data_IF_253067492069
#
_entry.id   IF_253067492069
#
_cell.length_a   1.000
_cell.length_b   1.000
_cell.length_c   1.000
_cell.angle_alpha   90.00
_cell.angle_beta   90.00
_cell.angle_gamma   90.00
#
_symmetry.space_group_name_H-M   'P 1'
#
loop_
_entity.id
_entity.type
_entity.pdbx_description
1 polymer ?
#
# COMPACT_ATOMS: atom_id res chain seq x y z
N UNK A 1 9.58 -13.79 27.25
CA UNK A 1 9.60 -12.90 26.40
C UNK A 1 8.19 -13.37 25.49
N UNK A 2 7.31 -12.36 25.03
CA UNK A 2 6.09 -12.34 24.56
C UNK A 2 7.15 -12.12 22.71
N UNK A 3 7.04 -13.15 21.82
CA UNK A 3 7.70 -13.16 20.69
C UNK A 3 6.16 -12.20 20.02
N UNK A 4 7.28 -11.23 20.29
CA UNK A 4 6.45 -9.85 19.25
C UNK A 4 6.67 -10.03 17.69
N UNK A 5 6.21 -10.57 17.29
CA UNK A 5 5.73 -10.84 15.68
C UNK A 5 5.27 -9.61 15.21
N UNK A 6 6.51 -9.15 14.32
CA UNK A 6 5.92 -7.61 13.31
C UNK A 6 4.90 -7.82 12.48
N UNK A 7 4.43 -7.00 11.74
CA UNK A 7 3.11 -6.82 11.17
C UNK A 7 3.04 -6.37 10.00
N UNK A 8 2.19 -6.59 9.05
CA UNK A 8 2.14 -6.05 8.02
C UNK A 8 0.87 -5.14 7.75
N UNK A 9 1.25 -3.85 7.28
CA UNK A 9 0.33 -2.81 6.99
C UNK A 9 0.26 -2.78 5.53
N UNK A 10 -0.48 -3.48 4.57
CA UNK A 10 -0.73 -3.37 3.14
C UNK A 10 -2.08 -1.58 2.64
N UNK A 11 -1.55 -0.89 2.46
CA UNK A 11 -1.76 0.22 1.82
C UNK A 11 -2.18 -0.01 0.22
N UNK A 12 -3.61 -0.19 -0.27
CA UNK A 12 -3.81 -0.59 -1.80
C UNK A 12 -4.53 0.33 -2.13
N UNK A 13 -4.41 1.09 -3.72
CA UNK A 13 -5.61 1.93 -3.51
C UNK A 13 -4.93 2.66 -5.49
N UNK A 14 -5.61 3.08 -5.87
CA UNK A 14 -5.29 4.31 -7.24
C UNK A 14 -3.78 4.83 -6.98
N UNK A 15 -3.39 5.20 -7.93
CA UNK A 15 -2.04 5.99 -8.28
C UNK A 15 -3.04 7.61 -7.35
N UNK A 16 -2.19 8.61 -6.73
CA UNK A 16 -2.60 9.56 -5.91
C UNK A 16 -3.79 9.61 -4.74
N UNK A 17 -4.58 8.35 -4.62
CA UNK A 17 -5.00 8.08 -3.50
C UNK A 17 -4.83 9.02 -2.09
N UNK A 18 -3.30 8.71 -2.10
CA UNK A 18 -2.77 8.93 -0.69
C UNK A 18 -2.14 8.24 0.42
N UNK A 19 -1.45 6.68 -0.53
CA UNK A 19 -1.04 6.15 0.45
C UNK A 19 0.30 6.16 1.04
N UNK A 20 1.20 6.67 -0.24
CA UNK A 20 2.50 6.60 0.81
C UNK A 20 2.28 8.25 2.13
N UNK A 21 1.54 8.78 1.61
CA UNK A 21 1.06 10.03 2.74
C UNK A 21 0.57 9.76 3.72
N UNK A 22 -0.14 8.78 4.06
CA UNK A 22 -1.16 7.84 4.81
C UNK A 22 0.23 7.24 5.66
N UNK A 23 0.53 6.65 4.94
CA UNK A 23 1.70 5.19 5.64
C UNK A 23 3.16 6.14 6.00
N UNK A 24 3.80 7.16 5.34
CA UNK A 24 4.79 8.20 5.97
C UNK A 24 4.39 8.60 7.46
N UNK A 25 3.46 9.15 7.39
CA UNK A 25 2.19 9.83 9.00
C UNK A 25 2.59 8.90 10.11
N UNK A 26 1.83 7.84 9.22
CA UNK A 26 1.72 6.08 10.19
C UNK A 26 3.24 5.97 10.83
N UNK A 27 4.37 5.77 10.14
CA UNK A 27 5.56 5.51 10.04
C UNK A 27 6.17 6.75 11.39
N UNK A 28 6.22 7.82 11.17
CA UNK A 28 6.58 8.89 11.90
C UNK A 28 6.26 8.86 13.30
N UNK A 29 4.79 8.71 13.35
CA UNK A 29 3.96 8.65 14.65
C UNK A 29 4.53 7.16 15.68
N UNK A 30 4.64 5.93 15.07
CA UNK A 30 5.74 4.95 15.20
C UNK A 30 6.75 4.16 15.72
N UNK A 31 7.29 5.39 15.13
CA UNK A 31 9.05 5.93 15.76
C UNK A 31 8.74 6.79 16.68
N UNK A 32 8.05 7.78 16.89
CA UNK A 32 8.00 8.75 18.24
C UNK A 32 7.63 8.15 19.35
N UNK A 33 6.80 7.28 18.94
CA UNK A 33 6.12 6.18 20.18
C UNK A 33 7.34 5.15 20.61
N UNK A 34 8.72 5.16 19.77
CA UNK A 34 9.41 3.92 20.27
C UNK A 34 9.18 2.73 19.48
N UNK A 35 8.21 2.46 18.07
CA UNK A 35 7.49 1.41 17.91
C UNK A 35 8.39 1.58 16.45
N UNK A 36 9.48 0.14 16.09
CA UNK A 36 10.11 -0.19 15.08
C UNK A 36 8.89 -0.24 14.24
N UNK A 37 9.27 0.59 12.71
CA UNK A 37 8.76 1.06 11.75
C UNK A 37 9.18 1.20 10.46
N UNK A 38 9.07 0.21 9.59
CA UNK A 38 9.51 -0.05 8.17
C UNK A 38 8.63 0.29 7.22
N UNK A 39 9.21 1.63 6.11
CA UNK A 39 8.19 1.85 5.36
C UNK A 39 8.42 1.12 3.90
N UNK A 40 7.73 0.65 2.95
CA UNK A 40 8.37 0.51 1.77
C UNK A 40 6.98 1.14 0.74
N UNK A 41 8.06 2.24 -0.29
CA UNK A 41 7.02 2.54 -1.17
C UNK A 41 7.39 1.70 -2.83
N UNK A 42 5.90 0.71 -3.01
CA UNK A 42 5.75 0.20 -4.04
C UNK A 42 6.93 0.70 -5.52
N UNK A 43 6.97 1.73 -5.86
CA UNK A 43 7.08 2.27 -7.10
C UNK A 43 9.33 1.96 -6.57
N UNK A 44 9.57 2.33 -5.28
CA UNK A 44 10.81 2.76 -5.42
C UNK A 44 11.45 1.00 -5.08
N UNK A 45 10.84 0.42 -4.46
CA UNK A 45 10.92 -0.79 -4.37
C UNK A 45 11.55 -1.63 -5.75
N UNK A 46 10.30 -1.35 -6.68
CA UNK A 46 10.25 -1.62 -8.00
C UNK A 46 11.34 -1.62 -9.06
N UNK A 47 12.20 0.20 -8.63
CA UNK A 47 12.92 0.46 -9.41
C UNK A 47 14.23 -0.03 -8.98
N UNK A 48 14.27 -0.45 -8.16
CA UNK A 48 15.50 -0.59 -7.24
C UNK A 48 16.03 -2.29 -7.16
N UNK A 49 14.71 -3.09 -7.11
CA UNK A 49 15.05 -4.43 -6.87
C UNK A 49 14.33 -5.13 -8.00
N UNK A 50 13.52 -4.54 -8.73
CA UNK A 50 12.54 -4.95 -9.80
C UNK A 50 12.85 -4.46 -11.07
N UNK A 51 13.88 -3.94 -11.87
CA UNK A 51 13.79 -2.82 -13.09
C UNK A 51 13.42 -3.75 -14.01
N UNK A 52 13.35 -5.11 -14.31
CA UNK A 52 13.48 -5.74 -15.14
C UNK A 52 11.44 -5.92 -15.72
N UNK A 53 10.97 -5.93 -14.55
CA UNK A 53 9.51 -6.41 -14.82
C UNK A 53 8.62 -5.38 -15.58
N UNK A 54 8.27 -5.80 -16.53
CA UNK A 54 6.77 -4.64 -17.58
C UNK A 54 5.67 -4.46 -16.54
N UNK A 55 5.12 -4.13 -17.41
CA UNK A 55 3.22 -3.69 -16.88
C UNK A 55 2.43 -4.48 -17.27
N UNK A 56 2.19 -5.85 -17.70
CA UNK A 56 1.64 -6.62 -18.01
C UNK A 56 0.84 -7.17 -16.43
N UNK A 57 -0.06 -8.01 -16.77
CA UNK A 57 -1.04 -8.65 -15.60
C UNK A 57 0.16 -9.43 -14.67
N UNK A 58 0.97 -10.23 -15.46
CA UNK A 58 1.52 -10.88 -14.60
C UNK A 58 2.98 -10.43 -14.31
N UNK A 59 3.39 -9.02 -14.88
CA UNK A 59 4.33 -8.36 -14.28
C UNK A 59 4.07 -7.86 -12.64
N UNK A 60 2.50 -7.30 -13.11
CA UNK A 60 2.34 -6.45 -11.71
C UNK A 60 2.16 -7.88 -10.62
N UNK A 61 1.19 -8.80 -10.96
CA UNK A 61 1.57 -10.11 -9.53
C UNK A 61 2.40 -10.34 -9.60
N UNK A 62 3.52 -9.98 -10.14
CA UNK A 62 4.64 -10.94 -9.68
C UNK A 62 5.34 -9.60 -9.03
N UNK A 63 5.49 -8.48 -9.51
CA UNK A 63 5.96 -7.71 -8.36
C UNK A 63 5.30 -7.21 -7.23
N UNK A 64 4.29 -7.41 -7.31
CA UNK A 64 3.42 -7.63 -5.47
C UNK A 64 3.81 -8.67 -4.93
N UNK A 65 3.56 -10.01 -5.13
CA UNK A 65 4.68 -10.93 -4.58
C UNK A 65 5.95 -10.44 -4.07
N UNK A 66 6.66 -10.03 -4.57
CA UNK A 66 7.97 -10.16 -4.31
C UNK A 66 7.87 -8.74 -3.10
N UNK A 67 7.29 -8.03 -3.31
CA UNK A 67 7.12 -6.61 -2.25
C UNK A 67 6.63 -7.32 -0.87
N UNK A 68 5.39 -7.90 -1.10
CA UNK A 68 4.72 -9.56 0.27
C UNK A 68 5.89 -10.20 0.46
N UNK A 69 6.92 -10.86 -0.19
CA UNK A 69 7.75 -11.70 0.51
C UNK A 69 8.53 -10.43 1.42
N UNK A 70 8.95 -9.55 1.07
CA UNK A 70 9.98 -8.28 1.93
C UNK A 70 9.93 -8.18 2.85
N UNK A 71 8.59 -7.69 2.58
CA UNK A 71 7.51 -6.89 3.89
C UNK A 71 7.04 -8.09 4.76
N UNK A 72 7.55 -9.23 4.60
CA UNK A 72 7.27 -10.61 5.35
C UNK A 72 8.58 -11.02 6.48
N UNK A 73 9.49 -10.75 5.16
CA UNK A 73 10.51 -10.53 5.98
C UNK A 73 11.59 -9.64 6.83
N UNK A 74 11.08 -8.55 6.83
CA UNK A 74 11.27 -6.97 7.52
C UNK A 74 9.80 -7.28 9.02
N UNK A 75 8.41 -7.69 8.66
CA UNK A 75 7.74 -7.95 9.85
C UNK A 75 8.04 -9.37 10.41
N UNK A 76 8.98 -10.27 10.35
CA UNK A 76 9.85 -11.38 11.26
C UNK A 76 10.68 -11.05 12.10
N UNK A 77 11.49 -9.71 11.22
CA UNK A 77 12.65 -8.91 12.12
C UNK A 77 12.23 -8.07 13.41
N UNK A 78 10.25 -8.32 13.63
CA UNK A 78 9.85 -7.70 14.79
C UNK A 78 9.37 -5.79 13.90
N UNK A 79 9.55 -6.09 13.38
CA UNK A 79 9.01 -4.52 12.52
C UNK A 79 7.80 -4.44 12.49
N UNK A 80 6.78 -3.30 12.59
CA UNK A 80 5.23 -2.76 12.28
C UNK A 80 5.94 -2.34 10.15
N UNK A 81 6.00 -2.90 9.23
CA UNK A 81 6.01 -2.69 7.77
C UNK A 81 5.07 -2.27 6.95
N UNK A 82 4.84 -1.04 6.73
CA UNK A 82 4.21 -0.08 6.26
C UNK A 82 3.94 0.07 4.58
N UNK A 83 3.46 -0.84 3.62
CA UNK A 83 3.17 -1.14 2.37
C UNK A 83 2.60 -0.07 1.50
N UNK A 84 3.09 0.62 1.11
CA UNK A 84 2.11 1.25 -0.07
C UNK A 84 2.15 1.02 -1.75
N UNK A 85 1.24 0.73 -2.09
CA UNK A 85 1.23 0.07 -3.31
C UNK A 85 -0.06 -0.33 -3.95
N UNK A 86 -0.24 -0.27 -5.46
CA UNK A 86 -1.31 -0.26 -5.99
C UNK A 86 -1.98 -1.75 -5.97
N UNK A 87 -1.14 -2.53 -6.75
CA UNK A 87 -1.94 -3.83 -6.03
C UNK A 87 -3.10 -4.35 -6.36
N UNK A 88 -3.15 -3.92 -8.03
CA UNK A 88 -4.89 -3.65 -8.57
C UNK A 88 -5.63 -5.18 -8.57
N UNK A 89 -4.51 -6.36 -8.32
CA UNK A 89 -5.42 -7.47 -7.97
C UNK A 89 -5.93 -8.33 -7.05
N UNK A 90 -7.24 -8.78 -6.34
CA UNK A 90 -7.15 -9.08 -4.92
C UNK A 90 -6.87 -10.66 -4.71
N UNK A 91 -6.48 -11.60 -5.81
CA UNK A 91 -5.85 -12.54 -5.77
C UNK A 91 -4.56 -12.54 -4.97
N UNK A 92 -3.49 -11.78 -5.58
CA UNK A 92 -2.17 -11.57 -5.41
C UNK A 92 -2.16 -10.60 -4.11
N UNK A 93 -3.20 -9.75 -3.83
CA UNK A 93 -2.94 -8.99 -1.86
C UNK A 93 -3.76 -10.25 -1.31
N UNK A 94 -4.87 -11.29 -1.77
CA UNK A 94 -5.01 -12.06 -0.57
C UNK A 94 -3.44 -13.54 -0.68
N UNK A 95 -2.93 -13.79 -1.59
CA UNK A 95 -1.94 -14.75 -1.27
C UNK A 95 -0.71 -13.74 -0.96
N UNK A 96 -0.28 -12.54 -0.59
CA UNK A 96 0.52 -11.84 0.48
C UNK A 96 0.07 -11.82 1.85
N UNK A 97 -1.28 -11.60 1.71
CA UNK A 97 -2.11 -12.28 3.03
C UNK A 97 -1.87 -13.48 3.95
N UNK A 98 -1.73 -14.35 2.85
CA UNK A 98 -1.44 -15.92 3.67
C UNK A 98 -0.19 -16.41 3.95
N UNK A 99 1.10 -15.52 3.14
CA UNK A 99 2.22 -15.53 3.39
C UNK A 99 2.94 -14.70 4.97
N UNK A 100 1.71 -13.72 5.77
CA UNK A 100 2.39 -12.96 6.75
C UNK A 100 1.98 -13.53 7.78
N UNK A 101 2.17 -13.67 9.03
CA UNK A 101 1.48 -14.11 10.55
C UNK A 101 0.64 -13.02 10.49
N UNK A 102 0.78 -11.84 10.27
CA UNK A 102 -0.07 -10.61 10.73
C UNK A 102 -0.15 -9.87 10.07
N UNK A 103 -1.15 -9.75 9.08
CA UNK A 103 -1.49 -8.53 8.54
C UNK A 103 -3.00 -7.51 8.21
N UNK A 104 -2.65 -6.43 8.04
CA UNK A 104 -3.67 -5.40 7.98
C UNK A 104 -3.81 -5.15 6.65
N UNK A 105 -5.21 -5.20 5.67
CA UNK A 105 -5.40 -4.44 4.65
C UNK A 105 -5.94 -3.10 4.49
N UNK A 106 -5.48 -1.79 4.47
CA UNK A 106 -5.75 -0.75 4.74
C UNK A 106 -6.25 -0.24 2.65
N UNK A 107 -7.68 -0.15 2.51
CA UNK A 107 -8.05 0.56 1.32
C UNK A 107 -8.21 2.18 1.63
N UNK A 108 -7.53 2.90 0.77
CA UNK A 108 -7.22 4.05 0.42
C UNK A 108 -7.77 4.42 -0.77
N UNK A 109 -9.05 4.71 -0.44
CA UNK A 109 -9.87 4.94 -1.31
C UNK A 109 -10.48 6.27 -1.61
N UNK A 110 -10.25 7.14 -2.99
CA UNK A 110 -10.34 7.83 -3.76
C UNK A 110 -10.93 8.04 -4.64
N UNK A 111 -12.07 8.23 -5.44
CA UNK A 111 -12.18 8.49 -6.50
C UNK A 111 -11.41 8.98 -7.80
N UNK A 112 -11.53 8.10 -8.89
CA UNK A 112 -10.25 8.39 -10.17
C UNK A 112 -10.38 9.53 -10.34
N UNK A 113 -11.70 10.27 -10.40
CA UNK A 113 -11.50 11.95 -10.65
C UNK A 113 -10.38 12.44 -9.64
N UNK A 114 -10.49 12.84 -8.27
CA UNK A 114 -9.91 13.34 -7.50
C UNK A 114 -8.63 12.71 -7.81
N UNK A 115 -8.17 11.83 -7.95
CA UNK A 115 -7.11 10.33 -8.17
C UNK A 115 -5.88 11.74 -9.05
N UNK A 116 -7.24 11.85 -9.97
CA UNK A 116 -6.69 12.48 -11.71
C UNK A 116 -6.21 14.39 -11.34
N UNK A 117 -7.37 14.84 -10.80
CA UNK A 117 -7.01 16.23 -10.21
C UNK A 117 -5.54 16.47 -9.38
N UNK A 118 -5.46 15.65 -8.56
CA UNK A 118 -4.48 15.73 -7.70
C UNK A 118 -2.71 15.27 -8.04
N UNK A 119 -2.83 14.08 -9.19
CA UNK A 119 -1.51 13.88 -10.01
C UNK A 119 -0.33 14.21 -9.96
N UNK A 120 0.03 13.47 -8.59
CA UNK A 120 1.32 13.99 -7.47
C UNK A 120 2.21 13.57 -8.43
N UNK A 121 2.36 12.89 -9.46
CA UNK A 121 3.82 12.40 -9.99
C UNK A 121 3.39 12.59 -11.80
N UNK A 122 2.32 13.50 -12.42
CA UNK A 122 2.11 14.24 -13.18
C UNK A 122 1.85 12.37 -14.30
N UNK A 123 0.87 10.99 -13.48
CA UNK A 123 1.29 10.35 -14.78
C UNK A 123 -0.28 10.36 -15.94
N UNK A 124 -1.10 10.37 -14.58
CA UNK A 124 -2.63 10.42 -15.63
C UNK A 124 -2.80 11.87 -16.65
N UNK A 125 -2.05 12.97 -16.50
CA UNK A 125 -1.36 13.68 -17.94
C UNK A 125 -1.10 13.04 -18.89
N UNK A 126 0.36 12.35 -18.66
CA UNK A 126 0.75 11.18 -19.42
C UNK A 126 -0.20 10.49 -20.17
N UNK A 127 -0.95 9.65 -19.25
CA UNK A 127 -2.29 8.65 -20.14
C UNK A 127 -2.95 9.32 -20.91
N UNK A 128 -3.93 10.86 -20.57
CA UNK A 128 -4.08 11.25 -21.15
C UNK A 128 -3.25 11.70 -22.35
N UNK A 129 -2.28 12.08 -22.73
CA UNK A 129 -1.48 12.41 -24.26
C UNK A 129 -1.32 11.52 -24.88
N UNK A 130 -1.90 9.98 -23.99
CA UNK A 130 -1.43 8.12 -24.94
C UNK A 130 0.02 8.26 -25.02
N UNK A 131 0.94 8.71 -23.95
CA UNK A 131 2.20 8.52 -23.58
C UNK A 131 2.28 7.24 -23.06
N UNK A 132 1.24 6.77 -21.85
CA UNK A 132 1.47 5.66 -21.08
C UNK A 132 -0.13 4.98 -21.47
N UNK A 133 0.03 3.89 -21.27
CA UNK A 133 -1.08 2.69 -21.95
C UNK A 133 -0.38 1.92 -20.69
N UNK A 134 -2.16 0.58 -20.19
CA UNK A 134 -2.13 0.11 -19.18
C UNK A 134 -2.24 0.48 -18.33
N UNK A 135 -2.80 1.37 -17.73
CA UNK A 135 -2.69 2.71 -16.29
C UNK A 135 -3.62 2.13 -15.48
N UNK A 136 -3.69 1.36 -14.69
CA UNK A 136 -4.33 1.10 -13.47
C UNK A 136 -5.48 2.10 -13.54
N UNK A 137 -7.07 2.26 -13.43
CA UNK A 137 -8.07 2.75 -13.06
C UNK A 137 -8.21 3.62 -14.51
N UNK A 138 -7.25 3.31 -15.33
CA UNK A 138 -7.97 4.12 -16.88
C UNK A 138 -8.15 2.74 -17.75
N UNK A 139 -7.40 2.45 -18.50
CA UNK A 139 -7.56 1.22 -19.78
C UNK A 139 -7.11 0.28 -18.55
N UNK A 140 -6.64 0.22 -17.55
CA UNK A 140 -6.18 -1.37 -17.25
C UNK A 140 -6.97 -1.74 -15.59
N UNK A 141 -7.85 -2.68 -14.98
CA UNK A 141 -8.14 -2.53 -13.97
C UNK A 141 -7.97 -2.47 -12.12
N UNK A 142 -8.37 -1.73 -11.68
CA UNK A 142 -8.25 -1.95 -10.22
C UNK A 142 -9.21 -3.21 -9.63
N UNK A 143 -8.95 -3.68 -8.56
CA UNK A 143 -10.23 -4.35 -7.56
C UNK A 143 -9.70 -4.03 -6.78
N UNK A 144 -10.93 -3.29 -5.86
CA UNK A 144 -11.05 -2.45 -4.59
C UNK A 144 -11.27 -4.06 -3.50
N UNK A 145 -10.75 -4.00 -2.37
CA UNK A 145 -11.31 -4.60 -1.48
C UNK A 145 -12.52 -5.06 -1.06
N UNK A 146 -12.86 -6.27 -0.68
CA UNK A 146 -14.25 -6.01 -0.47
C UNK A 146 -14.36 -6.22 1.01
N UNK A 147 -13.38 -6.91 1.78
CA UNK A 147 -13.63 -6.65 3.36
C UNK A 147 -12.01 -6.20 3.93
N UNK A 148 -11.68 -4.94 3.93
CA UNK A 148 -10.17 -4.85 4.25
C UNK A 148 -10.80 -4.19 5.38
N UNK A 149 -9.56 -4.25 6.54
CA UNK A 149 -9.64 -3.76 7.98
C UNK A 149 -9.79 -2.56 8.17
N UNK A 150 -9.30 -1.89 7.21
CA UNK A 150 -9.18 -0.31 7.38
C UNK A 150 -9.64 0.28 5.98
N UNK A 151 -10.60 0.99 5.98
CA UNK A 151 -11.20 1.75 4.30
C UNK A 151 -11.00 2.91 5.16
N UNK A 152 -10.31 4.03 4.13
CA UNK A 152 -9.76 5.16 4.28
C UNK A 152 -10.18 6.04 3.01
N UNK A 153 -11.33 7.03 3.31
CA UNK A 153 -11.97 7.47 2.34
C UNK A 153 -11.22 9.59 1.98
N UNK A 154 -9.82 9.04 1.34
CA UNK A 154 -8.92 10.10 1.60
C UNK A 154 -10.33 11.43 0.47
N UNK A 155 -11.07 11.66 -0.29
CA UNK A 155 -11.24 12.70 -1.03
C UNK A 155 -12.11 13.54 0.63
N UNK A 156 -12.89 12.96 1.08
CA UNK A 156 -13.48 13.60 2.23
C UNK A 156 -13.30 13.62 3.88
N UNK A 157 -12.23 12.66 4.25
CA UNK A 157 -11.18 12.32 4.96
C UNK A 157 -9.82 13.00 5.01
N UNK A 158 -9.87 13.77 6.51
CA UNK A 158 -8.20 14.55 6.39
C UNK A 158 -6.74 13.20 6.47
N UNK A 159 -5.63 13.31 6.47
CA UNK A 159 -4.84 12.99 6.33
C UNK A 159 -4.61 12.62 7.84
N UNK A 160 -4.81 13.35 9.10
CA UNK A 160 -5.13 12.62 10.55
C UNK A 160 -5.67 11.49 10.82
N UNK A 161 -6.92 11.90 10.30
CA UNK A 161 -8.35 11.16 10.19
C UNK A 161 -7.75 9.64 9.94
N UNK A 162 -7.28 9.77 8.67
CA UNK A 162 -7.32 8.23 8.27
C UNK A 162 -6.05 7.83 8.55
N UNK A 163 -5.28 8.10 9.32
CA UNK A 163 -3.74 8.28 10.33
C UNK A 163 -4.17 7.64 11.35
N UNK A 164 -4.62 8.09 12.48
CA UNK A 164 -4.84 8.23 13.14
C UNK A 164 -6.07 6.40 13.72
N UNK A 165 -6.50 6.33 12.31
CA UNK A 165 -7.38 5.28 11.92
C UNK A 165 -6.80 3.51 11.96
N UNK A 166 -5.62 3.88 11.14
CA UNK A 166 -4.84 2.93 10.83
C UNK A 166 -3.60 2.66 12.28
N UNK A 167 -3.47 4.03 12.91
CA UNK A 167 -2.79 3.57 14.18
C UNK A 167 -3.77 2.98 14.96
N UNK A 168 -4.43 3.22 15.41
CA UNK A 168 -5.46 2.62 15.92
C UNK A 168 -5.20 0.83 15.46
N UNK A 169 -5.52 0.88 14.97
CA UNK A 169 -6.20 -0.98 14.68
C UNK A 169 -4.67 -1.49 14.41
N UNK A 170 -3.10 -0.77 14.14
CA UNK A 170 -1.92 -1.48 14.53
C UNK A 170 -2.35 -1.54 16.10
N UNK A 171 -2.48 -0.84 16.68
CA UNK A 171 -2.22 -0.72 18.43
C UNK A 171 -3.05 -1.89 18.84
N UNK A 172 -4.33 -2.44 18.58
CA UNK A 172 -5.19 -3.23 18.55
C UNK A 172 -4.15 -4.33 18.20
N UNK A 173 -3.96 -4.83 17.14
CA UNK A 173 -3.21 -5.84 16.45
C UNK A 173 -1.84 -6.54 17.27
N UNK A 174 -1.77 -5.42 18.22
CA UNK A 174 0.03 -6.13 18.62
C UNK A 174 -0.42 -6.08 19.94
N UNK A 175 -1.78 -5.99 20.75
CA UNK A 175 -2.05 -7.09 22.27
C UNK A 175 -1.95 -7.76 22.27
#
# INVERSE_FOLDING_TARGET
MRENGGLVVWLTGLSGAGKTTIAQAVQQALTSFGVPAVFLDGDEVRKQLHPTLGFSKADREENVRRIGALAKARAEEGAVVLVAVIAPYRTTRQEVRQICRAYLEVFVDAPLQTCEERDPKGLYRRVRRGEITQFTGIDAPYEAPIEPEIHCRTASESIEESSQRVLRAIAESLR
#
